data_IF_137875098689
#
_entry.id   IF_137875098689
#
_cell.length_a   1.000
_cell.length_b   1.000
_cell.length_c   1.000
_cell.angle_alpha   90.00
_cell.angle_beta   90.00
_cell.angle_gamma   90.00
#
_symmetry.space_group_name_H-M   'P 1'
#
loop_
_entity.id
_entity.type
_entity.pdbx_description
1 polymer ?
#
# COMPACT_ATOMS: atom_id res chain seq x y z
N UNK A 1 -19.14 -9.19 6.56
CA UNK A 1 -18.06 -8.57 6.58
C UNK A 1 -17.04 -7.74 5.52
N UNK A 2 -17.50 -8.09 4.42
CA UNK A 2 -16.73 -7.86 3.13
C UNK A 2 -17.21 -6.53 2.31
N UNK A 3 -17.75 -5.88 2.86
CA UNK A 3 -17.52 -4.43 2.62
C UNK A 3 -16.85 -3.64 3.34
N UNK A 4 -16.05 -4.31 4.26
CA UNK A 4 -15.00 -3.25 5.08
C UNK A 4 -13.69 -3.77 4.22
N UNK A 5 -13.59 -4.95 3.83
CA UNK A 5 -12.16 -5.13 3.23
C UNK A 5 -11.86 -4.20 1.88
N UNK A 6 -12.37 -3.36 1.35
CA UNK A 6 -11.58 -2.90 0.52
C UNK A 6 -11.09 -1.49 1.03
N UNK A 7 -11.90 -0.48 2.07
CA UNK A 7 -11.74 0.31 2.82
C UNK A 7 -10.13 -0.32 3.73
N UNK A 8 -9.98 -1.02 4.20
CA UNK A 8 -9.17 -1.58 5.15
C UNK A 8 -7.57 -1.93 4.34
N UNK A 9 -7.96 -2.10 2.64
CA UNK A 9 -7.06 -2.27 2.17
C UNK A 9 -6.51 -0.98 1.67
N UNK A 10 -6.95 -0.05 1.60
CA UNK A 10 -6.53 1.33 1.36
C UNK A 10 -5.48 1.49 2.27
N UNK A 11 -6.10 1.56 3.39
CA UNK A 11 -5.83 2.03 4.75
C UNK A 11 -4.15 1.68 4.76
N UNK A 12 -4.44 0.12 5.11
CA UNK A 12 -2.84 -0.53 4.86
C UNK A 12 -2.04 -0.29 3.79
N UNK A 13 -2.52 0.23 2.10
CA UNK A 13 -1.56 0.15 1.32
C UNK A 13 -1.32 2.21 1.53
N UNK A 14 -1.83 2.56 2.28
CA UNK A 14 -1.80 3.99 2.23
C UNK A 14 -0.42 4.25 3.44
N UNK A 15 -0.82 3.91 4.37
CA UNK A 15 0.07 3.66 5.62
C UNK A 15 1.34 3.19 5.27
N UNK A 16 1.39 1.97 5.11
CA UNK A 16 2.43 1.33 4.38
C UNK A 16 3.25 2.64 3.74
N UNK A 17 2.81 2.99 2.43
CA UNK A 17 3.25 3.96 1.20
C UNK A 17 4.11 5.24 2.32
N UNK A 18 3.27 5.76 3.19
CA UNK A 18 3.56 6.59 3.63
C UNK A 18 4.99 6.41 4.75
N UNK A 19 4.54 5.07 5.04
CA UNK A 19 5.73 5.04 6.21
C UNK A 19 6.70 4.45 5.57
N UNK A 20 6.87 4.09 4.30
CA UNK A 20 8.08 3.91 3.44
C UNK A 20 9.41 4.77 2.52
N UNK A 21 8.45 5.96 3.03
CA UNK A 21 8.76 7.69 2.38
C UNK A 21 9.46 7.94 3.21
N UNK A 22 8.54 8.18 4.90
CA UNK A 22 9.11 9.02 5.55
C UNK A 22 9.72 8.13 6.86
N UNK A 23 9.93 7.14 6.84
CA UNK A 23 10.28 5.89 7.86
C UNK A 23 11.27 4.90 7.18
N UNK A 24 12.26 4.81 5.97
CA UNK A 24 12.16 3.97 4.86
C UNK A 24 13.63 2.95 6.12
N UNK A 25 14.21 3.89 6.73
CA UNK A 25 15.05 3.26 7.49
C UNK A 25 14.50 2.12 9.00
N UNK A 26 12.94 2.46 8.75
CA UNK A 26 12.23 0.74 9.57
C UNK A 26 11.72 0.22 9.09
N UNK A 27 11.47 0.19 7.67
CA UNK A 27 10.76 -0.53 6.85
C UNK A 27 11.62 -1.48 5.99
N UNK A 28 13.18 -0.88 5.60
CA UNK A 28 13.59 -1.68 5.26
C UNK A 28 13.70 -3.09 5.87
N UNK A 29 14.47 -3.34 6.90
CA UNK A 29 14.67 -4.14 7.39
C UNK A 29 13.49 -5.13 7.86
N UNK A 30 12.14 -5.00 8.18
CA UNK A 30 11.30 -5.91 7.72
C UNK A 30 11.16 -6.28 6.30
N UNK A 31 10.83 -5.40 5.28
CA UNK A 31 10.95 -5.62 4.04
C UNK A 31 12.58 -6.76 3.48
N UNK A 32 13.43 -6.79 4.06
CA UNK A 32 14.54 -7.47 3.79
C UNK A 32 14.62 -8.60 4.76
N UNK A 33 13.37 -8.98 5.68
CA UNK A 33 12.81 -9.79 6.23
C UNK A 33 12.04 -10.82 5.24
N UNK A 34 11.25 -10.02 5.08
CA UNK A 34 9.62 -10.87 4.60
C UNK A 34 10.04 -10.66 2.70
N UNK A 35 11.21 -10.73 2.67
CA UNK A 35 11.24 -10.65 0.82
C UNK A 35 12.78 -11.01 1.11
N UNK A 36 12.92 -12.13 1.92
CA UNK A 36 14.10 -12.97 1.61
C UNK A 36 14.39 -14.00 1.05
N UNK A 37 15.09 -14.15 0.15
CA UNK A 37 16.60 -13.56 0.14
C UNK A 37 16.93 -12.10 -0.37
N UNK A 38 15.98 -11.49 -1.13
CA UNK A 38 15.92 -10.39 -1.67
C UNK A 38 16.53 -9.08 -0.63
N UNK A 39 17.17 -8.48 -1.26
CA UNK A 39 18.02 -7.38 -0.12
C UNK A 39 17.40 -5.93 -1.17
N UNK A 40 15.94 -5.04 -0.60
CA UNK A 40 16.00 -4.01 -1.57
C UNK A 40 16.53 -3.21 -1.17
N UNK A 41 17.42 -2.19 -2.17
CA UNK A 41 17.95 -1.33 -2.12
C UNK A 41 16.84 0.04 -1.29
N UNK A 42 17.03 1.40 -0.79
CA UNK A 42 16.73 2.25 -0.70
C UNK A 42 15.49 2.79 -1.49
N UNK A 43 16.57 2.52 -2.92
CA UNK A 43 15.46 3.59 -4.07
C UNK A 43 14.37 2.40 -4.72
N UNK A 44 14.56 1.41 -4.23
CA UNK A 44 13.46 0.01 -4.50
C UNK A 44 12.33 0.56 -3.79
N UNK A 45 12.81 0.60 -2.19
CA UNK A 45 11.77 0.71 -1.61
C UNK A 45 11.22 1.89 -1.63
N UNK A 46 11.40 3.03 -2.20
CA UNK A 46 11.13 4.29 -2.22
C UNK A 46 10.15 3.65 -3.55
N UNK A 47 10.53 3.42 -4.34
CA UNK A 47 9.70 3.10 -5.37
C UNK A 47 8.23 2.30 -5.06
N UNK A 48 8.56 1.08 -4.56
CA UNK A 48 6.98 0.34 -3.80
C UNK A 48 6.86 1.30 -2.80
N UNK A 49 7.13 1.89 -2.31
CA UNK A 49 6.11 2.75 -1.39
C UNK A 49 5.16 3.71 -2.14
N UNK A 50 5.62 4.31 -3.29
CA UNK A 50 4.83 5.29 -4.16
C UNK A 50 4.05 4.32 -4.79
N UNK A 51 4.32 3.28 -5.32
CA UNK A 51 3.42 1.96 -6.22
C UNK A 51 2.31 1.89 -4.73
N UNK A 52 2.73 1.57 -3.91
CA UNK A 52 1.51 1.43 -2.36
C UNK A 52 0.52 2.74 -2.77
N UNK A 53 0.91 3.96 -2.50
CA UNK A 53 0.34 5.06 -2.26
C UNK A 53 -0.73 5.29 -3.72
N UNK A 54 -0.13 4.75 -4.89
CA UNK A 54 -1.07 5.08 -6.15
C UNK A 54 -1.59 3.80 -6.55
N UNK A 55 -1.59 2.64 -6.10
CA UNK A 55 -2.73 1.55 -5.85
C UNK A 55 -3.31 1.92 -4.86
N UNK A 56 -3.24 2.57 -3.95
CA UNK A 56 -4.47 3.03 -2.66
C UNK A 56 -5.35 3.86 -3.50
N UNK A 57 -4.61 4.70 -4.20
CA UNK A 57 -5.38 5.56 -4.47
C UNK A 57 -6.29 5.54 -6.00
N UNK A 58 -5.95 4.32 -6.58
CA UNK A 58 -6.77 3.54 -7.30
C UNK A 58 -7.38 2.99 -7.07
N UNK A 59 -7.39 2.10 -5.77
CA UNK A 59 -8.29 1.32 -5.05
C UNK A 59 -10.00 2.39 -4.14
N UNK A 60 -9.54 3.49 -3.66
CA UNK A 60 -9.93 4.36 -3.31
C UNK A 60 -11.23 5.09 -4.69
N UNK A 61 -10.58 5.31 -6.02
CA UNK A 61 -11.12 6.02 -6.96
C UNK A 61 -12.50 4.36 -7.56
N UNK A 62 -12.17 3.44 -7.37
CA UNK A 62 -12.67 2.15 -7.34
C UNK A 62 -14.09 1.92 -6.52
N UNK A 63 -13.38 2.11 -5.51
CA UNK A 63 -14.17 1.69 -4.38
C UNK A 63 -15.69 3.35 -4.38
N UNK A 64 -14.81 4.29 -4.20
CA UNK A 64 -15.84 5.16 -4.98
C UNK A 64 -17.06 5.02 -5.90
N UNK A 65 -16.36 4.39 -6.96
CA UNK A 65 -17.16 4.67 -8.48
C UNK A 65 -18.17 2.98 -7.98
N UNK A 66 -17.42 2.15 -7.02
CA UNK A 66 -18.83 1.35 -6.81
C UNK A 66 -19.49 1.51 -5.72
N UNK A 67 -19.51 2.60 -4.96
CA UNK A 67 -20.57 3.10 -3.73
C UNK A 67 -21.74 3.59 -4.94
N UNK A 68 -20.82 4.30 -6.50
CA UNK A 68 -21.84 5.37 -6.96
C UNK A 68 -22.50 5.00 -7.75
N UNK A 69 -21.79 3.37 -8.56
CA UNK A 69 -22.95 2.68 -9.09
C UNK A 69 -23.76 1.44 -8.85
N UNK A 70 -23.55 1.28 -7.58
CA UNK A 70 -24.37 0.58 -6.69
C UNK A 70 -24.13 -0.69 -7.54
N UNK A 71 -23.00 -1.22 -7.91
CA UNK A 71 -22.51 -2.59 -8.27
C UNK A 71 -21.94 -2.91 -6.67
N UNK A 72 -22.47 -4.35 -6.24
CA UNK A 72 -22.64 -4.95 -5.32
C UNK A 72 -21.48 -5.91 -5.34
#
# INVERSE_FOLDING_TARGET
MEHLTIPLLIQFCLGFGIAGLLWPEKLKPVLETLMFPWFPSYRVLRNHSVGAILLSFVLLVVFIARLHFGIE
#
